data_IF_751012555433
#
_entry.id   IF_751012555433
#
_cell.length_a   1.000
_cell.length_b   1.000
_cell.length_c   1.000
_cell.angle_alpha   90.00
_cell.angle_beta   90.00
_cell.angle_gamma   90.00
#
_symmetry.space_group_name_H-M   'P 1'
#
loop_
_entity.id
_entity.type
_entity.pdbx_description
1 polymer ?
#
# COMPACT_ATOMS: atom_id res chain seq x y z
N UNK A 1 11.82 -40.88 31.63
CA UNK A 1 12.01 -39.41 31.13
C UNK A 1 11.38 -38.21 31.63
N UNK A 2 11.83 -37.14 31.51
CA UNK A 2 11.70 -35.96 32.51
C UNK A 2 11.07 -34.80 31.69
N UNK A 3 9.68 -34.89 32.11
CA UNK A 3 8.63 -33.55 31.88
C UNK A 3 9.34 -32.19 31.72
N UNK A 4 10.16 -32.13 32.29
CA UNK A 4 11.44 -30.42 32.43
C UNK A 4 11.81 -30.22 31.38
N UNK A 5 12.14 -31.22 30.59
CA UNK A 5 12.71 -30.94 29.43
C UNK A 5 11.72 -30.62 28.32
N UNK A 6 10.10 -31.05 28.08
CA UNK A 6 9.72 -30.83 27.35
C UNK A 6 9.06 -29.05 27.29
N UNK A 7 8.81 -29.12 28.44
CA UNK A 7 8.27 -27.66 28.87
C UNK A 7 9.05 -26.78 28.34
N UNK A 8 10.69 -26.81 28.40
CA UNK A 8 11.81 -26.13 27.88
C UNK A 8 11.88 -25.80 26.27
N UNK A 9 11.26 -26.88 25.78
CA UNK A 9 11.13 -26.94 24.18
C UNK A 9 10.08 -25.67 23.72
N UNK A 10 8.57 -26.49 24.26
CA UNK A 10 7.70 -25.17 24.06
C UNK A 10 7.50 -24.02 24.16
N UNK A 11 8.61 -23.59 25.56
CA UNK A 11 8.50 -21.96 25.48
C UNK A 11 9.64 -21.79 24.29
N UNK A 12 10.66 -22.53 23.58
CA UNK A 12 11.45 -22.23 23.01
C UNK A 12 10.80 -22.44 21.82
N UNK A 13 9.40 -22.75 21.45
CA UNK A 13 8.89 -22.62 20.41
C UNK A 13 7.99 -21.67 20.08
N UNK A 14 7.74 -20.62 21.32
CA UNK A 14 6.79 -19.83 21.22
C UNK A 14 7.45 -18.42 21.26
N UNK A 15 8.45 -18.69 20.93
CA UNK A 15 10.17 -17.27 20.33
C UNK A 15 9.91 -17.33 18.72
N UNK A 16 9.37 -18.47 18.40
CA UNK A 16 9.48 -19.01 16.72
C UNK A 16 9.06 -17.77 16.11
N UNK A 17 7.25 -17.04 16.34
CA UNK A 17 7.28 -15.95 15.92
C UNK A 17 8.00 -14.96 15.94
N UNK A 18 9.07 -15.07 15.39
CA UNK A 18 10.10 -14.19 15.07
C UNK A 18 9.49 -12.82 14.03
N UNK A 19 8.85 -12.09 14.70
CA UNK A 19 8.50 -10.55 14.10
C UNK A 19 9.35 -10.60 13.11
N UNK A 20 9.38 -10.83 11.89
CA UNK A 20 10.55 -10.25 10.81
C UNK A 20 10.71 -8.75 11.17
N UNK A 21 12.00 -8.49 11.51
CA UNK A 21 12.73 -7.44 11.80
C UNK A 21 12.69 -6.52 10.93
N UNK A 22 11.99 -6.38 9.94
CA UNK A 22 12.05 -5.35 9.10
C UNK A 22 12.87 -4.08 9.30
N UNK A 23 13.42 -3.83 8.46
CA UNK A 23 14.69 -2.58 9.13
C UNK A 23 14.26 -1.24 8.59
N UNK A 24 14.11 -0.78 9.58
CA UNK A 24 13.56 0.99 9.17
C UNK A 24 13.41 1.24 7.88
N UNK A 25 14.33 1.00 7.20
CA UNK A 25 14.38 1.43 5.57
C UNK A 25 13.70 0.86 4.95
N UNK A 26 13.57 -0.78 5.20
CA UNK A 26 12.44 -1.44 4.22
C UNK A 26 10.32 -0.84 4.96
N UNK A 27 10.63 -0.28 5.97
CA UNK A 27 9.30 0.31 6.43
C UNK A 27 8.80 1.57 5.77
N UNK A 28 9.92 2.58 5.82
CA UNK A 28 9.90 3.32 4.85
C UNK A 28 9.85 3.35 3.59
N UNK A 29 10.70 2.12 2.51
CA UNK A 29 9.96 2.32 1.42
C UNK A 29 8.56 1.02 1.06
N UNK A 30 8.00 0.73 1.99
CA UNK A 30 6.62 -0.43 2.15
C UNK A 30 5.74 1.17 2.46
N UNK A 31 5.75 2.38 3.27
CA UNK A 31 4.85 3.39 3.53
C UNK A 31 4.92 4.00 2.12
N UNK A 32 6.34 4.51 1.43
CA UNK A 32 6.18 5.56 0.44
C UNK A 32 5.38 5.09 -1.08
N UNK A 33 5.65 3.41 -1.02
CA UNK A 33 5.04 2.64 -1.76
C UNK A 33 3.20 2.48 -1.65
N UNK A 34 3.14 2.27 -0.09
CA UNK A 34 1.65 2.06 -0.44
C UNK A 34 1.11 3.83 0.11
N UNK A 35 1.95 4.80 0.15
CA UNK A 35 1.13 6.09 -0.62
C UNK A 35 0.81 6.13 -1.72
N UNK A 36 1.99 6.23 -2.86
CA UNK A 36 1.89 6.00 -4.16
C UNK A 36 0.82 5.58 -4.80
N UNK A 37 0.94 4.01 -4.59
CA UNK A 37 -0.20 3.40 -4.68
C UNK A 37 -1.79 3.75 -3.97
N UNK A 38 -2.07 4.71 -2.66
CA UNK A 38 -3.35 5.11 -2.52
C UNK A 38 -3.61 6.10 -3.27
N UNK A 39 -2.29 7.27 -3.58
CA UNK A 39 -2.92 8.28 -4.22
C UNK A 39 -3.33 7.69 -6.01
N UNK A 40 -2.61 6.91 -6.45
CA UNK A 40 -2.86 6.49 -7.68
C UNK A 40 -4.56 5.22 -8.08
N UNK A 41 -5.25 4.94 -6.57
CA UNK A 41 -6.06 4.61 -6.94
C UNK A 41 -7.49 5.82 -6.35
N UNK A 42 -6.66 6.58 -6.12
CA UNK A 42 -7.95 7.94 -5.51
C UNK A 42 -7.28 8.93 -7.12
N UNK A 43 -7.01 9.25 -7.62
CA UNK A 43 -6.56 9.67 -8.53
C UNK A 43 -7.30 9.09 -9.81
N UNK A 44 -7.74 7.74 -10.25
CA UNK A 44 -8.14 6.63 -11.25
C UNK A 44 -9.68 7.19 -10.59
N UNK A 45 -10.19 6.87 -9.09
CA UNK A 45 -11.82 6.65 -9.06
C UNK A 45 -12.18 8.24 -9.23
N UNK A 46 -11.49 9.49 -9.22
CA UNK A 46 -11.38 10.66 -8.86
C UNK A 46 -11.36 11.20 -10.61
N UNK A 47 -10.84 10.91 -10.68
CA UNK A 47 -10.09 11.21 -13.14
C UNK A 47 -11.19 10.97 -13.97
N UNK A 48 -11.69 9.76 -13.39
CA UNK A 48 -12.64 9.19 -14.18
C UNK A 48 -14.37 9.47 -14.41
N UNK A 49 -14.35 10.34 -14.02
CA UNK A 49 -15.66 11.32 -14.40
C UNK A 49 -15.89 12.35 -15.26
N UNK A 50 -14.59 12.47 -16.40
CA UNK A 50 -14.14 13.25 -17.09
C UNK A 50 -15.18 13.24 -18.19
N UNK A 51 -16.28 14.00 -19.12
CA UNK A 51 -17.03 13.23 -20.12
C UNK A 51 -15.87 12.89 -20.92
N UNK A 52 -16.34 12.15 -22.51
CA UNK A 52 -15.06 12.36 -23.67
C UNK A 52 -15.19 13.68 -23.80
N UNK A 53 -14.10 13.83 -25.45
CA UNK A 53 -13.83 15.04 -25.62
C UNK A 53 -14.86 15.41 -26.90
N UNK A 54 -15.33 16.55 -26.72
CA UNK A 54 -16.25 17.00 -27.86
C UNK A 54 -16.07 16.61 -29.14
N UNK A 55 -14.79 16.86 -29.42
CA UNK A 55 -13.82 17.29 -30.74
C UNK A 55 -12.69 15.93 -30.75
N UNK A 56 -11.95 15.94 -31.55
CA UNK A 56 -10.58 15.50 -31.40
C UNK A 56 -9.48 16.72 -31.12
N UNK A 57 -8.30 17.07 -30.69
CA UNK A 57 -7.68 17.55 -29.95
C UNK A 57 -8.26 18.89 -28.95
N UNK A 58 -9.52 18.47 -28.45
CA UNK A 58 -10.08 19.12 -27.29
C UNK A 58 -9.05 18.78 -25.55
N UNK A 59 -8.71 19.73 -25.16
CA UNK A 59 -7.99 20.06 -24.33
C UNK A 59 -8.95 20.30 -22.91
N UNK A 60 -9.10 19.18 -21.78
CA UNK A 60 -9.17 19.39 -20.39
C UNK A 60 -9.08 20.38 -19.73
N UNK A 61 -9.42 21.13 -19.10
CA UNK A 61 -9.34 22.57 -18.35
C UNK A 61 -10.19 22.15 -16.66
N UNK A 62 -8.69 21.80 -15.87
CA UNK A 62 -9.15 21.77 -14.43
C UNK A 62 -9.66 22.36 -13.90
N UNK A 63 -9.74 24.19 -14.48
CA UNK A 63 -10.16 25.24 -13.96
C UNK A 63 -10.99 25.47 -13.70
N UNK A 64 -11.60 25.07 -15.11
CA UNK A 64 -13.12 25.26 -15.49
C UNK A 64 -14.39 23.97 -16.02
N UNK A 65 -13.66 22.81 -15.78
CA UNK A 65 -14.48 22.00 -15.45
C UNK A 65 -14.99 21.63 -16.79
N UNK A 66 -14.41 21.31 -18.23
CA UNK A 66 -15.12 21.82 -19.17
C UNK A 66 -13.82 21.37 -20.03
N UNK A 67 -14.08 21.07 -21.66
CA UNK A 67 -13.38 21.15 -22.62
C UNK A 67 -12.59 22.40 -22.96
N UNK A 68 -11.73 22.31 -23.76
CA UNK A 68 -11.81 23.91 -24.90
C UNK A 68 -11.34 23.25 -26.36
#
# INVERSE_FOLDING_TARGET
MSTKKQRRRTRQRQKGTTKAKLSPVTIFLLSIAALLLAVGVIGSLVGNDRPPPPRPGAVWSETHGHYH
#
